data_IF_521352977494
#
_entry.id   IF_521352977494
#
_cell.length_a   1.000
_cell.length_b   1.000
_cell.length_c   1.000
_cell.angle_alpha   90.00
_cell.angle_beta   90.00
_cell.angle_gamma   90.00
#
_symmetry.space_group_name_H-M   'P 1'
#
loop_
_entity.id
_entity.type
_entity.pdbx_description
1 polymer ?
#
# COMPACT_ATOMS: atom_id res chain seq x y z
N UNK A 1 -3.30 -6.18 -11.08
CA UNK A 1 -2.51 -4.80 -11.21
C UNK A 1 -2.44 -4.41 -13.00
N UNK A 2 -1.59 -5.66 -13.54
CA UNK A 2 -1.40 -4.52 -15.21
C UNK A 2 -2.39 -3.88 -16.13
N UNK A 3 -4.05 -4.74 -15.83
CA UNK A 3 -5.12 -3.94 -16.26
C UNK A 3 -4.87 -2.47 -16.07
N UNK A 4 -5.21 -2.13 -14.46
CA UNK A 4 -5.10 -0.34 -14.45
C UNK A 4 -4.08 -0.10 -14.21
N UNK A 5 -2.78 -0.48 -14.61
CA UNK A 5 -1.22 0.39 -14.72
C UNK A 5 -1.28 0.70 -15.99
N UNK A 6 -1.47 -0.02 -16.87
CA UNK A 6 -1.67 0.34 -18.71
C UNK A 6 -2.95 1.50 -18.52
N UNK A 7 -4.08 1.00 -17.63
CA UNK A 7 -5.25 2.37 -17.85
C UNK A 7 -4.59 3.76 -17.54
N UNK A 8 -3.89 3.57 -16.39
CA UNK A 8 -3.44 4.62 -15.39
C UNK A 8 -1.79 5.36 -16.88
N UNK A 9 -1.49 4.44 -17.16
CA UNK A 9 -0.29 5.34 -17.98
C UNK A 9 -1.03 5.94 -19.52
N UNK A 10 -2.13 5.16 -19.52
CA UNK A 10 -2.61 5.75 -21.00
C UNK A 10 -3.83 7.02 -20.75
N UNK A 11 -3.84 7.59 -19.69
CA UNK A 11 -5.16 8.19 -19.12
C UNK A 11 -4.38 8.98 -17.61
N UNK A 12 -3.19 9.46 -17.44
CA UNK A 12 -2.59 9.66 -16.30
C UNK A 12 -3.64 11.45 -15.84
N UNK A 13 -4.11 11.43 -16.72
CA UNK A 13 -4.59 12.85 -16.01
C UNK A 13 -6.27 12.60 -16.17
N UNK A 14 -6.92 11.44 -16.07
CA UNK A 14 -8.37 11.26 -16.10
C UNK A 14 -8.30 11.00 -14.44
N UNK A 15 -9.07 11.14 -13.65
CA UNK A 15 -9.62 10.83 -12.43
C UNK A 15 -10.15 9.19 -12.05
N UNK A 16 -11.04 9.15 -13.08
CA UNK A 16 -11.12 7.63 -12.79
C UNK A 16 -10.31 7.02 -13.19
N UNK A 17 -8.95 6.72 -14.06
CA UNK A 17 -8.13 5.98 -14.50
C UNK A 17 -7.23 5.89 -12.82
N UNK A 18 -7.20 6.83 -12.25
CA UNK A 18 -6.15 6.87 -11.32
C UNK A 18 -6.91 6.48 -10.02
N UNK A 19 -8.04 6.78 -10.02
CA UNK A 19 -9.33 5.66 -9.15
C UNK A 19 -9.28 4.32 -8.93
N UNK A 20 -9.48 3.79 -10.44
CA UNK A 20 -9.51 2.39 -10.65
C UNK A 20 -8.12 1.36 -9.98
N UNK A 21 -6.47 2.74 -10.53
CA UNK A 21 -5.35 2.00 -10.11
C UNK A 21 -5.42 2.36 -8.12
N UNK A 22 -5.52 3.12 -7.90
CA UNK A 22 -5.84 3.13 -6.08
C UNK A 22 -6.17 2.11 -5.75
N UNK A 23 -7.70 1.85 -5.90
CA UNK A 23 -8.94 0.83 -5.74
C UNK A 23 -7.65 -0.39 -5.77
N UNK A 24 -7.25 -1.13 -6.94
CA UNK A 24 -6.96 -2.30 -7.42
C UNK A 24 -4.98 -2.16 -6.38
N UNK A 25 -4.25 -0.96 -6.19
CA UNK A 25 -3.76 -1.39 -5.09
C UNK A 25 -3.75 -1.10 -3.55
N UNK A 26 -4.61 -0.85 -3.03
CA UNK A 26 -5.55 -0.60 -1.91
C UNK A 26 -6.63 -1.79 -1.35
N UNK A 27 -6.48 -2.86 -2.35
CA UNK A 27 -7.44 -4.01 -2.14
C UNK A 27 -5.97 -5.04 -2.02
N UNK A 28 -5.29 -5.01 -2.95
CA UNK A 28 -4.00 -5.83 -3.17
C UNK A 28 -3.29 -5.97 -1.28
N UNK A 29 -2.93 -4.38 -1.35
CA UNK A 29 -2.57 -3.96 0.45
C UNK A 29 -3.08 -4.55 1.09
N UNK A 30 -4.91 -4.42 1.25
CA UNK A 30 -5.42 -5.31 1.97
C UNK A 30 -5.88 -6.43 2.27
N UNK A 31 -5.71 -7.44 0.76
CA UNK A 31 -5.83 -8.66 1.03
C UNK A 31 -4.67 -9.06 1.71
N UNK A 32 -3.34 -8.76 1.46
CA UNK A 32 -1.88 -8.87 2.14
C UNK A 32 -2.23 -8.88 3.55
N UNK A 33 -2.51 -7.77 3.99
CA UNK A 33 -2.64 -7.76 5.55
C UNK A 33 -3.28 -8.48 5.95
N UNK A 34 -4.51 -8.67 5.59
CA UNK A 34 -5.27 -9.84 6.30
C UNK A 34 -4.83 -10.98 5.75
N UNK A 35 -4.27 -11.47 4.97
CA UNK A 35 -3.54 -12.91 5.06
C UNK A 35 -2.29 -13.20 5.93
N UNK A 36 -1.70 -12.25 5.99
CA UNK A 36 -0.79 -11.93 7.46
C UNK A 36 -1.64 -12.08 8.56
N UNK A 37 -2.49 -11.67 9.10
CA UNK A 37 -2.94 -11.11 9.87
C UNK A 37 -3.54 -12.98 10.08
N UNK A 38 -3.99 -13.34 9.42
CA UNK A 38 -4.61 -14.77 9.65
C UNK A 38 -3.70 -15.69 9.36
N UNK A 39 -2.56 -15.27 8.98
CA UNK A 39 -1.62 -16.81 8.89
C UNK A 39 -0.98 -16.86 10.15
N UNK A 40 -1.05 -15.67 11.14
CA UNK A 40 0.11 -14.87 12.00
C UNK A 40 -1.03 -15.34 13.58
N UNK A 41 -2.25 -15.39 13.30
CA UNK A 41 -2.98 -15.55 14.28
C UNK A 41 -2.59 -17.05 15.07
N UNK A 42 -2.92 -16.95 16.24
CA UNK A 42 -2.53 -18.30 17.12
C UNK A 42 -1.01 -19.36 16.03
N UNK A 43 -0.41 -18.96 15.38
CA UNK A 43 0.87 -19.72 14.45
C UNK A 43 -0.04 -20.62 13.55
N UNK A 44 -1.30 -19.95 12.58
CA UNK A 44 -2.15 -21.04 12.00
C UNK A 44 -0.93 -21.46 10.93
N UNK A 45 -0.77 -20.28 10.38
CA UNK A 45 0.22 -21.29 9.00
C UNK A 45 1.55 -20.32 8.79
N UNK A 46 2.21 -20.42 10.15
CA UNK A 46 3.79 -19.65 10.45
C UNK A 46 4.23 -20.70 11.72
N UNK A 47 5.77 -20.97 11.27
CA UNK A 47 6.01 -21.36 12.62
C UNK A 47 6.19 -20.94 13.73
N UNK A 48 5.54 -22.00 15.05
CA UNK A 48 5.33 -21.56 16.04
C UNK A 48 6.78 -20.67 16.59
N UNK A 49 7.74 -21.10 16.66
CA UNK A 49 9.09 -20.48 16.95
C UNK A 49 9.09 -19.14 15.95
N UNK A 50 8.42 -18.69 15.28
CA UNK A 50 8.31 -17.06 14.42
C UNK A 50 8.18 -16.15 15.93
N UNK A 51 9.49 -15.23 15.80
CA UNK A 51 9.01 -14.03 16.64
C UNK A 51 8.17 -13.14 16.65
N UNK A 52 8.01 -12.74 17.60
CA UNK A 52 6.31 -11.85 17.86
C UNK A 52 6.71 -10.42 17.43
N UNK A 53 8.34 -10.27 17.58
CA UNK A 53 8.57 -8.65 16.89
C UNK A 53 8.49 -8.88 15.55
N UNK A 54 8.82 -9.66 15.03
CA UNK A 54 8.80 -10.22 13.37
C UNK A 54 7.06 -10.09 13.22
N UNK A 55 6.49 -10.67 13.50
CA UNK A 55 5.01 -10.47 13.32
C UNK A 55 4.51 -9.56 13.60
N UNK A 56 4.50 -8.81 14.66
CA UNK A 56 4.22 -7.25 14.22
C UNK A 56 4.73 -6.63 13.50
N UNK A 57 5.74 -6.37 13.64
CA UNK A 57 6.39 -5.39 12.42
C UNK A 57 5.93 -5.88 11.02
N UNK A 58 5.96 -7.11 10.00
CA UNK A 58 4.91 -6.84 9.36
C UNK A 58 3.87 -6.78 8.82
N UNK A 59 3.03 -6.68 10.32
CA UNK A 59 1.58 -6.20 10.35
C UNK A 59 1.62 -4.64 10.15
N UNK A 60 2.45 -3.93 10.79
CA UNK A 60 2.88 -2.77 10.67
C UNK A 60 3.17 -2.31 9.38
N UNK A 61 4.10 -2.72 8.88
CA UNK A 61 4.60 -2.40 7.41
C UNK A 61 3.40 -2.36 6.42
N UNK A 62 2.52 -3.29 6.69
CA UNK A 62 1.65 -3.13 5.43
C UNK A 62 0.18 -1.88 5.83
N UNK A 63 0.41 -1.29 7.24
CA UNK A 63 -0.30 -0.03 7.88
C UNK A 63 0.28 0.78 6.80
N UNK A 64 1.44 1.18 6.45
CA UNK A 64 1.99 2.31 5.46
C UNK A 64 1.46 2.74 4.66
N UNK A 65 1.71 1.34 3.58
CA UNK A 65 0.31 1.84 2.00
C UNK A 65 -0.85 1.62 2.03
N UNK A 66 -1.65 0.93 3.09
CA UNK A 66 -2.78 0.91 2.99
C UNK A 66 -3.11 2.42 3.71
N UNK A 67 -2.64 3.05 4.27
CA UNK A 67 -3.00 4.51 4.57
C UNK A 67 -2.64 5.24 3.63
N UNK A 68 -1.30 5.43 2.61
CA UNK A 68 -0.92 6.13 1.51
C UNK A 68 -1.74 6.23 0.61
N UNK A 69 -2.24 4.54 -0.07
CA UNK A 69 -3.19 4.21 -1.10
C UNK A 69 -4.63 4.77 -0.63
N UNK A 70 -5.51 4.82 0.79
CA UNK A 70 -6.51 5.40 1.37
C UNK A 70 -6.78 7.16 0.99
N UNK A 71 -5.63 7.61 1.71
CA UNK A 71 -5.44 8.90 1.01
C UNK A 71 -5.38 9.41 -0.39
N UNK A 72 -4.41 8.78 -1.36
CA UNK A 72 -4.83 8.83 -2.40
C UNK A 72 -6.00 9.03 -3.24
N UNK A 73 -6.83 7.90 -2.78
CA UNK A 73 -8.08 7.57 -3.28
C UNK A 73 -8.94 8.51 -2.95
N UNK A 74 -9.27 9.03 -1.89
CA UNK A 74 -9.57 10.20 -0.97
C UNK A 74 -9.32 11.71 -2.00
N UNK A 75 -7.96 11.71 -1.88
CA UNK A 75 -7.48 12.98 -2.82
C UNK A 75 -8.04 12.92 -4.13
N UNK A 76 -7.90 11.73 -5.37
CA UNK A 76 -8.52 11.44 -6.40
C UNK A 76 -10.32 11.82 -6.78
N UNK A 77 -11.27 11.60 -5.63
CA UNK A 77 -12.51 11.72 -5.12
C UNK A 77 -12.46 13.24 -5.10
N UNK A 78 -12.00 14.17 -4.34
CA UNK A 78 -11.65 15.05 -4.60
C UNK A 78 -11.73 16.13 -5.50
N UNK A 79 -10.52 15.64 -6.09
CA UNK A 79 -10.26 16.08 -7.93
C UNK A 79 -11.28 15.72 -8.59
N UNK A 80 -12.20 14.80 -8.43
CA UNK A 80 -13.29 14.42 -9.52
C UNK A 80 -14.18 14.97 -9.27
N UNK A 81 -14.52 15.69 -7.79
CA UNK A 81 -15.79 16.47 -7.44
C UNK A 81 -15.58 18.09 -7.65
N UNK A 82 -14.46 18.48 -7.56
CA UNK A 82 -13.90 19.68 -7.50
C UNK A 82 -13.16 19.89 -9.03
N UNK A 83 -13.01 19.35 -10.04
CA UNK A 83 -12.17 19.41 -11.51
C UNK A 83 -10.51 19.63 -10.87
N UNK A 84 -9.99 19.35 -10.08
CA UNK A 84 -8.77 20.00 -9.22
C UNK A 84 -7.56 18.76 -10.32
N UNK A 85 -6.25 18.86 -10.21
CA UNK A 85 -5.48 18.17 -11.06
C UNK A 85 -4.83 16.55 -9.95
N UNK A 86 -4.95 15.74 -10.60
CA UNK A 86 -4.61 14.18 -10.13
C UNK A 86 -3.06 14.42 -9.37
N UNK A 87 -2.47 15.03 -9.94
CA UNK A 87 -1.21 14.94 -9.17
C UNK A 87 -0.52 14.71 -7.95
N UNK A 88 -1.30 15.02 -6.75
CA UNK A 88 -1.39 14.48 -5.60
C UNK A 88 -1.15 13.53 -5.40
N UNK A 89 -2.21 12.61 -6.18
CA UNK A 89 -2.90 10.64 -5.91
C UNK A 89 -1.65 10.70 -6.53
N UNK A 90 -1.24 10.79 -7.43
CA UNK A 90 -0.10 10.43 -8.59
C UNK A 90 1.67 10.43 -7.47
N UNK A 91 1.96 11.39 -6.82
CA UNK A 91 2.60 11.70 -5.72
C UNK A 91 2.80 10.65 -5.03
N UNK A 92 1.73 10.54 -4.60
CA UNK A 92 1.97 9.43 -3.58
C UNK A 92 1.76 8.11 -3.89
N UNK A 93 1.43 7.38 -4.72
CA UNK A 93 1.60 6.22 -5.35
C UNK A 93 3.03 5.89 -5.93
N UNK A 94 3.97 7.13 -6.74
CA UNK A 94 5.17 6.84 -6.76
C UNK A 94 6.10 6.94 -5.43
N UNK A 95 5.78 7.82 -4.19
CA UNK A 95 7.11 7.46 -3.16
C UNK A 95 6.37 6.19 -2.58
N UNK A 96 5.29 5.71 -2.43
CA UNK A 96 4.78 4.84 -1.38
C UNK A 96 5.57 3.72 -1.47
N UNK A 97 5.75 3.19 -2.65
CA UNK A 97 7.35 1.89 -2.66
C UNK A 97 8.60 2.40 -2.60
N UNK A 98 9.04 3.24 -2.36
CA UNK A 98 10.37 3.84 -1.82
C UNK A 98 10.99 3.92 -0.57
N UNK A 99 10.35 3.78 0.51
CA UNK A 99 10.98 2.97 1.70
C UNK A 99 11.34 2.07 1.75
N UNK A 100 10.11 0.53 0.79
CA UNK A 100 10.69 -0.37 0.86
C UNK A 100 11.83 -0.76 0.03
N UNK A 101 11.51 -0.31 -1.34
CA UNK A 101 12.61 -0.67 -2.68
C UNK A 101 14.35 -0.52 -1.51
N UNK A 102 14.15 0.79 -0.51
CA UNK A 102 15.61 1.54 -0.16
C UNK A 102 15.86 0.13 1.23
N UNK A 103 14.94 -0.16 1.51
CA UNK A 103 14.95 -1.14 2.82
C UNK A 103 15.01 -0.53 3.99
N UNK A 104 14.52 0.79 4.09
CA UNK A 104 14.52 2.05 5.31
C UNK A 104 13.51 1.49 6.29
N UNK A 105 12.39 0.71 5.69
CA UNK A 105 11.60 -0.16 6.52
C UNK A 105 12.44 -1.17 7.38
N UNK A 106 12.98 -2.32 6.46
CA UNK A 106 13.44 -3.09 7.17
C UNK A 106 14.47 -3.15 8.07
N UNK A 107 15.31 -1.91 8.32
CA UNK A 107 16.51 -1.21 9.02
C UNK A 107 16.01 -1.13 10.30
N UNK A 108 14.97 -1.08 10.70
CA UNK A 108 14.25 -0.89 12.22
C UNK A 108 14.56 -2.60 12.95
N UNK A 109 14.24 -3.51 11.98
CA UNK A 109 14.23 -4.53 12.74
C UNK A 109 15.43 -5.38 12.96
N UNK A 110 16.46 -4.82 12.00
CA UNK A 110 18.06 -5.14 12.68
C UNK A 110 19.06 -4.11 13.30
N UNK A 111 18.20 -2.99 13.68
CA UNK A 111 18.93 -2.01 14.76
C UNK A 111 18.67 -2.72 15.96
N UNK A 112 19.80 -3.99 16.43
CA UNK A 112 19.70 -4.49 17.88
C UNK A 112 20.66 -3.43 18.31
N UNK A 113 20.35 -2.37 19.13
CA UNK A 113 20.97 -1.66 20.13
C UNK A 113 21.72 -2.70 21.18
#
# INVERSE_FOLDING_TARGET
IPFSAGLLGRYANNEIAVLVYGCNMFVCVFLRYSMWRYATKDHRLVSAGLDPEFISFNARLALFPLITYLIAILLTMVSLWKGISTWFSLILYIITPIPYILGLSYRRLYRVD
#
